data_IF_713683802119
#
_entry.id   IF_713683802119
#
_cell.length_a   1.000
_cell.length_b   1.000
_cell.length_c   1.000
_cell.angle_alpha   90.00
_cell.angle_beta   90.00
_cell.angle_gamma   90.00
#
_symmetry.space_group_name_H-M   'P 1'
#
loop_
_entity.id
_entity.type
_entity.pdbx_description
1 polymer ?
#
# COMPACT_ATOMS: atom_id res chain seq x y z
N UNK A 1 6.03 7.16 -5.81
CA UNK A 1 5.25 6.26 -6.40
C UNK A 1 4.39 6.41 -6.46
N UNK A 2 3.31 5.56 -7.67
CA UNK A 2 2.29 6.12 -8.11
C UNK A 2 1.31 4.51 -8.22
N UNK A 3 0.50 4.46 -7.88
CA UNK A 3 -0.64 3.12 -7.92
C UNK A 3 -1.73 3.36 -8.93
N UNK A 4 -2.27 3.37 -10.07
CA UNK A 4 -2.83 3.33 -10.86
C UNK A 4 -3.95 2.70 -10.30
N UNK A 5 -4.51 1.88 -10.60
CA UNK A 5 -5.44 0.52 -9.81
C UNK A 5 -4.74 -0.71 -11.26
N UNK A 6 -4.16 -0.66 -12.19
CA UNK A 6 -3.32 -1.83 -13.09
C UNK A 6 -1.87 -1.40 -12.76
N UNK A 7 -1.12 -0.63 -12.62
CA UNK A 7 0.32 -0.43 -12.46
C UNK A 7 1.02 -0.26 -11.29
N UNK A 8 1.86 -0.62 -10.64
CA UNK A 8 2.50 0.27 -9.92
C UNK A 8 4.11 0.72 -10.40
N UNK A 9 4.10 2.25 -10.27
CA UNK A 9 5.24 2.90 -11.20
C UNK A 9 5.94 3.54 -9.94
N UNK A 10 7.27 3.02 -9.79
CA UNK A 10 8.21 3.68 -9.13
C UNK A 10 9.36 4.35 -10.16
N UNK A 11 9.24 5.63 -9.75
CA UNK A 11 10.35 6.79 -10.57
C UNK A 11 11.53 6.92 -9.84
N UNK A 12 12.79 6.79 -9.88
CA UNK A 12 13.82 6.95 -9.02
C UNK A 12 14.93 8.87 -10.23
N UNK A 13 14.70 9.45 -9.88
CA UNK A 13 14.98 10.59 -10.33
C UNK A 13 16.28 10.56 -10.64
N UNK A 14 17.06 10.40 -9.57
CA UNK A 14 18.91 9.98 -9.59
C UNK A 14 19.30 9.08 -10.77
N UNK A 15 18.59 7.89 -10.90
CA UNK A 15 19.21 6.80 -12.14
C UNK A 15 18.51 7.28 -12.90
N UNK A 16 17.81 8.11 -12.87
CA UNK A 16 16.96 8.30 -13.90
C UNK A 16 15.81 7.00 -14.72
N UNK A 17 15.14 6.20 -13.87
CA UNK A 17 14.81 4.97 -14.32
C UNK A 17 13.43 5.15 -13.38
N UNK A 18 12.79 4.43 -14.53
CA UNK A 18 11.38 3.89 -13.40
C UNK A 18 10.91 2.56 -13.99
N UNK A 19 10.50 2.34 -12.64
CA UNK A 19 10.54 0.51 -12.62
C UNK A 19 8.85 0.51 -12.47
N UNK A 20 8.33 -0.46 -13.08
CA UNK A 20 6.53 -0.58 -13.39
C UNK A 20 6.52 -1.86 -13.32
N UNK A 21 5.15 -2.32 -12.48
CA UNK A 21 5.06 -3.65 -12.17
C UNK A 21 3.70 -3.92 -12.28
N UNK A 22 3.09 -4.49 -12.66
CA UNK A 22 1.86 -4.98 -12.67
C UNK A 22 0.99 -4.83 -11.01
N UNK A 23 0.24 -4.22 -10.82
CA UNK A 23 -0.58 -3.85 -9.37
C UNK A 23 -1.19 -5.20 -9.17
N UNK A 24 -0.73 -5.94 -8.19
CA UNK A 24 -1.83 -6.77 -7.51
C UNK A 24 -1.37 -7.86 -6.71
N UNK A 25 -0.89 -9.30 -6.41
CA UNK A 25 -0.87 -9.88 -5.63
C UNK A 25 0.03 -9.42 -4.59
N UNK A 26 1.21 -8.29 -5.02
CA UNK A 26 2.07 -8.16 -4.09
C UNK A 26 1.68 -7.31 -2.85
N UNK A 27 0.79 -6.24 -3.59
CA UNK A 27 -0.25 -4.75 -2.93
C UNK A 27 -1.22 -5.62 -1.97
N UNK A 28 -2.09 -6.72 -2.46
CA UNK A 28 -2.96 -7.58 -1.81
C UNK A 28 -2.80 -8.17 0.01
N UNK A 29 -0.86 -8.48 -0.51
CA UNK A 29 -0.59 -8.71 1.07
C UNK A 29 0.48 -7.57 2.13
N UNK A 30 0.02 -6.54 1.58
CA UNK A 30 0.39 -5.30 1.95
C UNK A 30 -0.19 -5.26 3.78
N UNK A 31 0.31 -4.65 4.12
CA UNK A 31 -0.72 -3.97 5.79
C UNK A 31 -1.46 -2.49 5.20
N UNK A 32 -0.95 -1.89 4.38
CA UNK A 32 -1.84 -1.34 4.06
C UNK A 32 -3.41 -1.43 3.08
N UNK A 33 -3.09 -2.75 2.39
CA UNK A 33 -4.77 -3.47 2.28
C UNK A 33 -5.77 -3.18 3.26
N UNK A 34 -5.48 -3.17 4.47
CA UNK A 34 -6.26 -3.20 5.31
C UNK A 34 -7.16 -2.15 5.26
N UNK A 35 -6.75 -0.87 5.15
CA UNK A 35 -7.32 0.37 5.12
C UNK A 35 -7.96 0.94 3.83
N UNK A 36 -7.90 -0.37 2.82
CA UNK A 36 -8.61 -0.21 1.56
C UNK A 36 -10.37 -1.02 1.78
N UNK A 37 -10.12 -1.35 2.97
CA UNK A 37 -11.60 -2.46 2.71
C UNK A 37 -11.49 -3.02 3.88
N UNK A 38 -12.65 -2.02 5.13
CA UNK A 38 -12.37 -2.36 6.19
C UNK A 38 -13.37 -3.65 6.37
N UNK A 39 -14.87 -3.89 5.52
CA UNK A 39 -15.07 -4.65 6.42
C UNK A 39 -14.60 -6.46 5.65
N UNK A 40 -13.11 -6.47 5.19
CA UNK A 40 -12.91 -7.74 4.64
C UNK A 40 -11.85 -7.98 6.33
N UNK A 41 -11.52 -7.29 7.14
CA UNK A 41 -11.09 -7.43 8.12
C UNK A 41 -10.78 -8.94 9.17
N UNK A 42 -11.97 -9.05 9.22
CA UNK A 42 -12.29 -10.43 10.31
C UNK A 42 -12.16 -11.44 9.19
N UNK A 43 -12.27 -11.43 7.63
CA UNK A 43 -11.79 -12.32 6.96
C UNK A 43 -10.52 -12.93 6.85
N UNK A 44 -9.73 -11.76 7.10
CA UNK A 44 -8.33 -12.09 6.15
C UNK A 44 -7.52 -12.12 7.68
N UNK A 45 -8.13 -11.76 9.35
CA UNK A 45 -7.20 -11.04 10.37
C UNK A 45 -8.40 -11.95 11.54
N UNK A 46 -7.57 -12.03 12.63
CA UNK A 46 -8.14 -11.96 14.02
C UNK A 46 -7.81 -10.70 14.74
N UNK A 47 -9.36 -10.08 14.33
CA UNK A 47 -8.80 -8.79 15.24
C UNK A 47 -9.09 -8.53 16.71
N UNK A 48 -8.41 -8.08 17.13
CA UNK A 48 -8.75 -8.12 18.69
C UNK A 48 -8.51 -6.41 19.15
N UNK A 49 -8.63 -6.12 20.55
CA UNK A 49 -8.77 -5.02 21.11
C UNK A 49 -7.30 -5.27 21.77
N UNK A 50 -6.33 -4.33 21.55
CA UNK A 50 -5.36 -4.13 22.90
C UNK A 50 -5.05 -2.68 23.34
N UNK A 51 -6.06 -2.08 23.78
CA UNK A 51 -6.10 -1.26 24.83
C UNK A 51 -5.76 0.17 24.24
N UNK A 52 -5.64 1.36 25.48
CA UNK A 52 -5.39 2.20 24.99
C UNK A 52 -3.64 3.05 25.18
N UNK A 53 -3.44 3.56 24.48
CA UNK A 53 -1.76 4.38 24.62
C UNK A 53 -2.09 5.37 23.77
N UNK A 54 -0.81 5.76 24.68
CA UNK A 54 -0.55 7.48 23.81
C UNK A 54 -1.90 7.97 23.57
N UNK A 55 -2.68 8.04 24.22
CA UNK A 55 -4.22 8.94 23.87
C UNK A 55 -4.80 7.86 22.55
N UNK A 56 -4.76 6.99 22.09
CA UNK A 56 -5.35 6.22 21.10
C UNK A 56 -5.73 5.13 21.73
N UNK A 57 -6.89 4.81 21.03
CA UNK A 57 -7.10 2.95 21.01
C UNK A 57 -6.83 2.04 20.30
N UNK A 58 -6.05 1.12 20.55
CA UNK A 58 -5.19 0.45 19.39
C UNK A 58 -6.36 -1.19 19.45
N UNK A 59 -5.94 -1.35 18.12
CA UNK A 59 -6.66 -2.76 17.57
C UNK A 59 -5.61 -3.42 17.29
N UNK A 60 -5.55 -5.12 16.81
CA UNK A 60 -4.30 -5.68 16.72
C UNK A 60 -4.81 -6.43 15.95
N UNK A 61 -3.51 -6.91 14.54
CA UNK A 61 -4.72 -7.67 13.72
C UNK A 61 -3.47 -8.69 13.20
N UNK A 62 -4.25 -9.90 13.28
CA UNK A 62 -2.96 -11.46 13.30
C UNK A 62 -3.59 -12.01 12.08
N UNK A 63 -2.86 -12.09 11.30
CA UNK A 63 -2.92 -12.63 9.59
C UNK A 63 -3.42 -14.29 9.81
N UNK A 64 -4.96 -14.59 9.31
CA UNK A 64 -5.10 -15.81 8.86
C UNK A 64 -4.18 -16.65 8.14
N UNK A 65 -3.19 -15.97 7.17
CA UNK A 65 -2.71 -16.99 6.32
C UNK A 65 -1.51 -17.60 7.15
N UNK A 66 -1.07 -18.79 6.44
CA UNK A 66 -0.03 -19.84 6.79
C UNK A 66 1.36 -19.50 7.04
N UNK A 67 1.67 -18.66 5.78
CA UNK A 67 2.48 -17.64 5.43
C UNK A 67 3.06 -16.34 5.56
N UNK A 68 2.11 -15.66 6.38
CA UNK A 68 1.65 -14.05 6.10
C UNK A 68 3.23 -13.30 6.43
N UNK A 69 3.15 -12.42 5.34
CA UNK A 69 4.23 -11.45 5.10
C UNK A 69 4.49 -10.30 6.19
N UNK A 70 3.71 -10.13 7.43
CA UNK A 70 4.25 -9.16 8.15
C UNK A 70 3.11 -10.38 9.26
N UNK A 71 3.77 -10.41 10.70
CA UNK A 71 3.40 -11.02 11.36
C UNK A 71 2.13 -10.48 12.44
N UNK A 72 2.24 -9.23 12.88
CA UNK A 72 0.93 -8.67 13.22
C UNK A 72 0.71 -7.08 12.61
N UNK A 73 -0.03 -6.48 12.69
CA UNK A 73 -0.65 -5.17 12.85
C UNK A 73 -1.23 -4.60 13.91
N UNK A 74 -0.91 -3.44 14.28
CA UNK A 74 -1.42 -2.52 15.38
C UNK A 74 -2.40 -1.33 15.01
N UNK A 75 -3.49 -1.00 15.02
CA UNK A 75 -4.13 0.39 14.16
C UNK A 75 -4.26 0.93 15.73
N UNK A 76 -3.96 2.46 15.63
CA UNK A 76 -3.99 3.12 16.83
C UNK A 76 -5.00 4.72 16.31
N UNK A 77 -6.28 4.07 16.74
CA UNK A 77 -7.47 5.47 16.57
C UNK A 77 -7.64 6.57 17.66
N UNK A 78 -7.75 7.73 16.85
CA UNK A 78 -8.12 9.04 17.90
C UNK A 78 -9.16 9.15 17.28
N UNK A 79 -10.09 8.85 18.48
CA UNK A 79 -11.83 8.46 18.22
C UNK A 79 -11.94 7.94 16.90
N UNK A 80 -12.60 8.56 15.80
CA UNK A 80 -12.56 7.67 14.81
C UNK A 80 -11.70 7.64 13.68
N UNK A 81 -10.70 8.42 13.60
CA UNK A 81 -9.39 8.61 12.28
C UNK A 81 -8.45 7.57 13.20
N UNK A 82 -7.82 6.83 12.06
CA UNK A 82 -7.01 6.30 12.15
C UNK A 82 -5.28 7.17 12.20
N UNK A 83 -4.88 7.20 13.36
CA UNK A 83 -3.74 8.17 13.72
C UNK A 83 -2.03 7.38 13.54
N UNK A 84 -2.51 5.97 13.89
CA UNK A 84 -1.04 5.59 13.47
C UNK A 84 -1.25 3.85 13.18
N UNK A 85 -0.06 3.41 12.65
CA UNK A 85 -0.47 1.98 12.17
C UNK A 85 1.24 1.91 12.27
N UNK A 86 1.17 0.12 13.02
CA UNK A 86 2.55 -0.46 13.21
C UNK A 86 2.35 -2.00 12.95
N UNK A 87 3.35 -2.08 12.32
CA UNK A 87 3.51 -3.75 11.73
C UNK A 87 5.11 -4.29 11.68
N UNK A 88 4.89 -5.31 11.89
CA UNK A 88 6.09 -6.29 12.36
C UNK A 88 6.08 -7.32 11.32
N UNK A 89 7.41 -7.23 10.37
CA UNK A 89 7.46 -8.44 9.51
C UNK A 89 8.15 -9.63 9.85
N UNK A 90 8.20 -10.74 9.13
CA UNK A 90 8.19 -11.92 9.14
C UNK A 90 9.71 -12.19 10.26
N UNK A 91 10.94 -11.17 9.78
CA UNK A 91 12.24 -11.00 10.03
C UNK A 91 12.29 -10.44 10.91
N UNK A 92 11.09 -9.71 12.19
CA UNK A 92 11.61 -8.84 13.68
C UNK A 92 11.38 -7.48 13.04
N UNK A 93 11.10 -6.86 12.10
CA UNK A 93 11.17 -5.57 11.78
C UNK A 93 10.00 -4.99 11.97
N UNK A 94 10.30 -3.84 12.78
CA UNK A 94 8.93 -2.59 12.65
C UNK A 94 8.92 -1.06 12.16
N UNK A 95 7.85 -1.25 11.64
CA UNK A 95 7.42 -0.39 10.71
C UNK A 95 6.47 0.72 11.42
N UNK A 96 6.27 1.61 11.61
CA UNK A 96 5.48 2.90 12.08
C UNK A 96 4.84 3.64 11.07
N UNK A 97 3.98 4.22 10.57
CA UNK A 97 3.18 4.54 10.51
C UNK A 97 2.26 5.85 10.85
N UNK A 98 2.72 7.00 10.74
CA UNK A 98 1.76 7.95 11.46
C UNK A 98 0.65 9.04 10.34
N UNK A 99 -0.76 8.79 10.42
CA UNK A 99 -1.64 9.58 9.51
C UNK A 99 -1.62 11.13 10.00
N UNK A 100 -1.98 11.87 9.32
CA UNK A 100 -2.69 13.39 10.12
C UNK A 100 -3.13 13.84 8.50
N UNK A 101 -3.96 15.43 9.01
CA UNK A 101 -4.67 15.60 7.91
C UNK A 101 -5.38 15.39 7.50
N UNK A 102 -6.16 14.56 8.00
CA UNK A 102 -7.31 13.48 6.79
C UNK A 102 -8.04 13.76 6.05
N UNK A 103 -8.68 13.91 5.27
CA UNK A 103 -9.85 14.71 4.22
C UNK A 103 -10.66 13.74 3.87
N UNK A 104 -11.76 13.53 4.29
CA UNK A 104 -12.41 12.82 3.81
C UNK A 104 -13.25 13.10 2.46
N UNK A 105 -13.66 12.19 1.66
CA UNK A 105 -13.94 12.40 0.50
C UNK A 105 -13.39 13.40 -0.48
N UNK A 106 -12.25 13.68 -0.46
CA UNK A 106 -11.78 14.67 -1.04
C UNK A 106 -11.99 14.63 -2.87
N UNK A 107 -12.03 16.01 -3.33
CA UNK A 107 -12.37 15.83 -4.22
C UNK A 107 -10.97 15.70 -4.99
N UNK A 108 -10.61 15.01 -5.73
CA UNK A 108 -9.26 14.80 -6.64
C UNK A 108 -9.42 14.72 -8.02
N UNK A 109 -8.15 15.69 -8.62
CA UNK A 109 -8.07 15.71 -9.89
C UNK A 109 -8.20 14.44 -10.80
N UNK A 110 -8.72 14.29 -11.67
CA UNK A 110 -8.90 12.84 -12.68
C UNK A 110 -7.19 12.47 -12.60
N UNK A 111 -6.10 13.04 -12.37
CA UNK A 111 -5.45 12.38 -13.05
C UNK A 111 -4.11 12.61 -11.52
N UNK A 112 -5.11 12.61 -10.84
CA UNK A 112 -4.30 12.58 -9.29
C UNK A 112 -3.02 10.86 -9.18
N UNK A 113 -3.95 9.86 -9.35
CA UNK A 113 -2.92 8.80 -9.95
C UNK A 113 -2.78 8.18 -11.55
N UNK A 114 -2.57 9.44 -11.95
CA UNK A 114 -2.20 8.81 -13.05
C UNK A 114 0.08 9.11 -12.86
N UNK A 115 0.86 8.63 -13.69
CA UNK A 115 1.69 8.51 -14.14
C UNK A 115 2.04 8.16 -15.56
N UNK A 116 3.38 8.79 -16.21
CA UNK A 116 4.10 9.13 -17.79
C UNK A 116 5.19 9.22 -17.24
N UNK A 117 6.00 8.08 -17.85
CA UNK A 117 7.68 8.46 -17.40
C UNK A 117 8.25 9.69 -18.50
N UNK A 118 8.96 10.37 -17.72
CA UNK A 118 9.71 11.67 -18.27
C UNK A 118 10.13 11.33 -19.77
N UNK A 119 10.28 11.93 -20.38
CA UNK A 119 11.36 11.22 -21.82
C UNK A 119 12.84 11.51 -21.47
N UNK A 120 13.09 10.20 -21.81
CA UNK A 120 14.71 10.12 -21.66
C UNK A 120 15.14 9.17 -20.45
N UNK A 121 13.53 8.91 -19.97
CA UNK A 121 13.96 8.08 -18.45
C UNK A 121 13.60 6.75 -19.28
N UNK A 122 14.76 5.66 -18.35
CA UNK A 122 14.59 4.17 -18.80
C UNK A 122 13.23 3.48 -18.07
N UNK A 123 12.82 2.45 -18.59
CA UNK A 123 11.45 2.05 -18.11
C UNK A 123 11.71 0.53 -18.10
N UNK A 124 11.46 0.24 -16.93
CA UNK A 124 12.29 -1.69 -16.49
C UNK A 124 10.50 -2.27 -15.83
N UNK A 125 11.09 -3.32 -15.72
CA UNK A 125 9.83 -3.90 -15.70
C UNK A 125 8.74 -4.29 -16.55
N UNK A 126 7.35 -4.60 -15.62
CA UNK A 126 6.58 -5.21 -16.61
C UNK A 126 5.59 -4.37 -16.92
N UNK A 127 6.49 -3.35 -17.71
CA UNK A 127 5.88 -2.24 -19.27
C UNK A 127 5.77 -3.07 -20.44
N UNK A 128 6.22 -4.27 -20.37
CA UNK A 128 6.23 -5.16 -20.99
C UNK A 128 4.41 -5.65 -21.41
N UNK A 129 4.12 -5.83 -20.45
CA UNK A 129 2.41 -5.88 -20.32
C UNK A 129 1.98 -4.87 -21.23
N UNK A 130 2.57 -3.60 -21.16
CA UNK A 130 1.36 -2.84 -22.39
C UNK A 130 2.11 -2.82 -23.51
N UNK A 131 3.36 -3.37 -23.46
CA UNK A 131 4.27 -3.31 -24.98
C UNK A 131 3.16 -4.39 -25.83
N UNK A 132 2.73 -5.29 -24.89
CA UNK A 132 1.36 -6.14 -26.26
C UNK A 132 0.70 -5.26 -26.76
N UNK A 133 0.87 -4.00 -26.28
CA UNK A 133 -0.94 -3.08 -26.64
C UNK A 133 -0.02 -2.43 -28.18
N UNK A 134 1.36 -2.22 -28.25
CA UNK A 134 2.47 -1.71 -28.74
C UNK A 134 2.96 -2.90 -29.82
N UNK A 135 2.31 -3.34 -30.85
CA UNK A 135 2.71 -4.58 -31.67
C UNK A 135 4.55 -4.29 -31.97
N UNK A 136 4.59 -4.28 -31.45
CA UNK A 136 5.65 -4.14 -31.37
C UNK A 136 6.43 -4.18 -32.37
N UNK A 137 6.60 -4.42 -32.63
CA UNK A 137 6.96 -4.41 -33.00
C UNK A 137 7.28 -4.86 -33.68
N UNK A 138 7.40 -4.61 -33.76
CA UNK A 138 7.72 -4.39 -34.73
C UNK A 138 8.16 -4.48 -35.21
#
# INVERSE_FOLDING_TARGET
IVADGSKVWIYDPDLEQVSVRKQGAEEAHSPLTVLTDLGQLDAEFVVSEAGERDGLRWLKLVSRASEPEFAFAELGFAESDLARMRFEDALGNTTEIRFSDWKRDPRLPADTFSFSPPAGVDVVGDAEADAEVFPIKD
#
